data_IF_253486139927
#
_entry.id   IF_253486139927
#
_cell.length_a   1.000
_cell.length_b   1.000
_cell.length_c   1.000
_cell.angle_alpha   90.00
_cell.angle_beta   90.00
_cell.angle_gamma   90.00
#
_symmetry.space_group_name_H-M   'P 1'
#
loop_
_entity.id
_entity.type
_entity.pdbx_description
1 polymer ?
#
# COMPACT_ATOMS: atom_id res chain seq x y z
N UNK A 1 24.88 22.08 -4.12
CA UNK A 1 25.68 21.23 -3.19
C UNK A 1 24.80 20.56 -2.78
N UNK A 2 24.98 19.38 -2.74
CA UNK A 2 24.39 18.33 -1.20
C UNK A 2 25.04 18.20 -0.14
N UNK A 3 24.11 18.82 0.92
CA UNK A 3 24.70 19.34 2.40
C UNK A 3 25.34 18.02 3.14
N UNK A 4 24.84 17.29 3.08
CA UNK A 4 25.40 15.52 3.39
C UNK A 4 26.75 15.40 3.55
N UNK A 5 26.80 15.02 1.59
CA UNK A 5 27.80 15.06 0.88
C UNK A 5 28.78 16.05 0.91
N UNK A 6 28.47 17.04 1.07
CA UNK A 6 29.48 18.30 0.36
C UNK A 6 30.01 18.28 -1.09
N UNK A 7 29.22 17.37 -1.97
CA UNK A 7 29.56 17.04 -3.44
C UNK A 7 28.49 18.37 -4.57
N UNK A 8 29.00 18.64 -5.58
CA UNK A 8 27.86 19.18 -6.59
C UNK A 8 26.74 18.03 -6.75
N UNK A 9 25.67 18.77 -6.82
CA UNK A 9 24.88 17.95 -7.47
C UNK A 9 24.61 17.79 -9.12
N UNK A 10 24.15 16.73 -9.22
CA UNK A 10 24.34 16.23 -10.65
C UNK A 10 22.67 15.90 -10.81
N UNK A 11 22.26 16.15 -11.88
CA UNK A 11 21.12 16.19 -12.81
C UNK A 11 21.62 15.53 -14.05
N UNK A 12 21.17 14.05 -14.33
CA UNK A 12 21.81 13.47 -15.58
C UNK A 12 23.20 13.64 -15.91
N UNK A 13 23.87 13.33 -14.66
CA UNK A 13 25.56 13.47 -14.53
C UNK A 13 25.66 15.06 -14.94
N UNK A 14 25.16 16.25 -15.28
CA UNK A 14 25.92 17.24 -15.09
C UNK A 14 25.58 17.84 -14.29
N UNK A 15 26.70 19.57 -13.45
CA UNK A 15 26.44 19.38 -12.29
C UNK A 15 24.88 20.68 -12.87
N UNK A 16 24.89 21.17 -11.15
CA UNK A 16 23.32 22.19 -11.94
C UNK A 16 23.97 23.31 -11.16
N UNK A 17 24.12 24.39 -12.16
CA UNK A 17 24.87 26.13 -12.12
C UNK A 17 23.77 26.70 -12.85
N UNK A 18 23.85 27.80 -12.68
CA UNK A 18 23.32 28.96 -12.88
C UNK A 18 24.26 30.36 -13.08
N UNK A 19 24.16 31.06 -14.12
CA UNK A 19 25.35 32.52 -14.13
C UNK A 19 24.19 33.55 -14.47
N UNK A 20 24.81 34.66 -14.03
CA UNK A 20 24.10 36.02 -14.71
C UNK A 20 25.16 36.95 -14.67
N UNK A 21 25.05 37.64 -15.50
CA UNK A 21 25.83 38.67 -16.19
C UNK A 21 25.00 40.14 -15.35
N UNK A 22 25.44 41.24 -14.85
CA UNK A 22 24.95 42.69 -14.13
C UNK A 22 25.98 43.63 -14.05
N UNK A 23 25.47 44.55 -14.41
CA UNK A 23 25.96 45.91 -14.07
C UNK A 23 25.39 46.44 -12.85
N UNK A 24 26.92 46.59 -12.24
CA UNK A 24 26.55 47.15 -10.46
C UNK A 24 26.22 49.11 -10.93
N UNK A 25 25.36 49.12 -10.34
CA UNK A 25 24.64 50.70 -10.10
C UNK A 25 24.74 51.48 -8.86
N UNK A 26 25.09 50.81 -8.15
CA UNK A 26 25.75 51.42 -6.49
C UNK A 26 26.07 50.15 -6.01
N UNK A 27 26.44 51.07 -4.54
CA UNK A 27 27.64 50.42 -3.35
C UNK A 27 27.02 49.13 -3.08
N UNK A 28 25.09 48.78 -3.01
CA UNK A 28 24.87 47.85 -2.69
C UNK A 28 23.19 47.83 -3.45
N UNK A 29 23.40 46.38 -3.73
CA UNK A 29 22.28 45.95 -4.90
C UNK A 29 22.29 44.40 -4.28
N UNK A 30 20.75 43.90 -4.84
CA UNK A 30 20.02 42.58 -5.07
C UNK A 30 20.35 42.40 -6.07
N UNK A 31 21.21 40.84 -6.39
CA UNK A 31 20.99 39.98 -7.96
C UNK A 31 20.25 38.91 -7.45
N UNK A 32 19.55 38.58 -8.31
CA UNK A 32 18.52 37.25 -8.22
C UNK A 32 19.39 36.04 -9.26
N UNK A 33 19.59 35.28 -8.72
CA UNK A 33 20.26 34.21 -9.78
C UNK A 33 19.22 33.05 -9.42
N UNK A 34 18.84 32.48 -10.68
CA UNK A 34 17.95 31.19 -10.69
C UNK A 34 18.30 30.28 -11.54
N UNK A 35 18.02 29.37 -10.71
CA UNK A 35 18.22 27.55 -10.93
C UNK A 35 17.13 27.25 -11.19
N UNK A 36 16.97 26.21 -12.67
CA UNK A 36 16.13 25.58 -13.14
C UNK A 36 16.55 24.35 -13.47
N UNK A 37 15.82 23.19 -12.83
CA UNK A 37 16.56 21.86 -13.15
C UNK A 37 15.36 20.26 -12.96
N UNK A 38 15.44 19.70 -13.19
CA UNK A 38 14.58 18.77 -13.00
C UNK A 38 15.18 18.10 -11.51
N UNK A 39 13.82 17.81 -10.13
CA UNK A 39 14.64 17.57 -8.74
C UNK A 39 13.66 16.15 -8.57
N UNK A 40 13.65 15.22 -9.65
CA UNK A 40 12.82 13.89 -9.58
C UNK A 40 14.05 13.23 -9.13
N UNK A 41 15.21 13.22 -9.02
CA UNK A 41 16.29 12.15 -8.93
C UNK A 41 17.08 12.69 -7.35
N UNK A 42 16.15 14.04 -6.93
CA UNK A 42 17.18 14.73 -5.90
C UNK A 42 16.19 14.78 -4.70
N UNK A 43 14.70 13.93 -4.56
CA UNK A 43 14.13 13.66 -3.75
C UNK A 43 14.71 13.50 -2.33
N UNK A 44 14.37 13.74 -1.02
CA UNK A 44 14.53 13.85 0.27
C UNK A 44 16.44 14.14 0.71
N UNK A 45 16.73 14.91 -0.67
CA UNK A 45 18.10 15.56 -0.26
C UNK A 45 18.36 17.36 -0.23
N UNK A 46 18.33 17.36 0.94
CA UNK A 46 19.06 18.72 1.28
C UNK A 46 20.27 19.56 0.37
N UNK A 47 20.24 20.82 -0.10
CA UNK A 47 20.72 21.14 -1.17
C UNK A 47 21.24 22.96 0.13
N UNK A 48 22.57 23.47 -0.59
CA UNK A 48 22.95 24.18 -0.37
C UNK A 48 23.91 24.83 -1.75
N UNK A 49 23.48 26.31 -1.90
CA UNK A 49 23.95 27.14 -3.07
C UNK A 49 25.11 27.58 -2.85
N UNK A 50 26.14 27.60 -3.44
CA UNK A 50 27.37 28.41 -3.39
C UNK A 50 27.61 29.30 -4.18
N UNK A 51 28.13 30.50 -4.28
CA UNK A 51 28.36 32.00 -5.38
C UNK A 51 29.31 32.24 -5.61
N UNK A 52 29.88 32.58 -6.59
CA UNK A 52 31.07 33.15 -6.54
C UNK A 52 30.62 34.05 -7.81
N UNK A 53 31.56 35.48 -7.06
CA UNK A 53 31.61 36.39 -7.86
C UNK A 53 32.56 36.98 -8.68
N UNK A 54 32.65 37.82 -9.83
CA UNK A 54 33.75 37.78 -11.03
C UNK A 54 33.50 39.06 -11.54
N UNK A 55 34.87 39.97 -11.52
CA UNK A 55 34.91 40.60 -12.21
C UNK A 55 35.61 40.42 -13.93
N UNK A 56 35.11 40.15 -15.09
CA UNK A 56 36.20 39.52 -16.16
C UNK A 56 36.27 38.40 -15.38
N UNK A 57 37.67 37.84 -15.46
CA UNK A 57 38.43 36.41 -15.33
C UNK A 57 38.60 36.35 -13.61
N UNK A 58 38.42 37.27 -13.00
CA UNK A 58 39.15 37.47 -11.78
C UNK A 58 38.35 37.03 -10.75
N UNK A 59 38.25 36.40 -9.34
CA UNK A 59 37.01 36.16 -8.72
C UNK A 59 37.47 37.53 -7.52
N UNK A 60 36.12 38.05 -7.10
CA UNK A 60 36.27 39.20 -6.19
C UNK A 60 35.57 38.53 -4.91
N UNK A 61 34.91 37.47 -4.61
CA UNK A 61 34.20 37.13 -3.74
C UNK A 61 33.56 35.91 -4.15
N UNK A 62 33.35 35.77 -2.90
CA UNK A 62 32.83 34.04 -2.96
C UNK A 62 32.05 34.22 -1.45
N UNK A 63 30.76 33.24 -1.35
CA UNK A 63 30.14 32.85 -0.70
C UNK A 63 29.77 30.96 -0.82
N UNK A 64 30.19 30.76 0.19
CA UNK A 64 30.90 28.67 0.42
C UNK A 64 30.42 28.35 1.80
N UNK A 65 29.58 28.15 2.04
CA UNK A 65 29.34 28.01 3.97
C UNK A 65 28.31 26.58 3.39
N UNK A 66 28.96 25.49 3.70
CA UNK A 66 27.96 24.50 3.77
C UNK A 66 26.79 24.50 4.96
N UNK A 67 27.17 25.06 5.92
CA UNK A 67 26.27 25.47 6.91
C UNK A 67 25.41 26.59 7.02
N UNK A 68 25.25 26.91 5.92
CA UNK A 68 24.66 28.28 5.96
C UNK A 68 22.96 27.77 5.67
N UNK A 69 22.26 27.93 6.57
CA UNK A 69 20.51 28.16 6.47
C UNK A 69 19.67 28.78 5.47
N UNK A 70 20.57 29.85 5.17
CA UNK A 70 20.02 30.99 4.49
C UNK A 70 20.02 30.24 2.97
N UNK A 71 20.71 29.80 2.49
CA UNK A 71 21.58 28.95 1.38
C UNK A 71 20.98 27.77 1.12
N UNK A 72 20.34 26.99 2.07
CA UNK A 72 19.77 25.51 2.18
C UNK A 72 18.18 25.52 1.88
N UNK A 73 17.79 24.71 0.91
CA UNK A 73 16.91 24.26 0.39
C UNK A 73 16.70 22.73 0.49
N UNK A 74 15.46 22.31 1.09
CA UNK A 74 14.85 20.76 1.12
C UNK A 74 14.24 20.72 -0.21
N UNK A 75 14.26 19.28 -0.72
CA UNK A 75 13.81 18.86 -1.79
C UNK A 75 12.63 17.65 -0.72
N UNK A 76 11.70 17.88 -0.66
CA UNK A 76 10.86 16.92 -0.05
C UNK A 76 10.71 15.53 -0.55
N UNK A 77 10.90 14.64 0.17
CA UNK A 77 10.25 13.25 -0.10
C UNK A 77 8.97 12.93 0.81
N UNK A 78 8.26 12.06 0.35
CA UNK A 78 7.01 10.69 1.25
C UNK A 78 7.42 9.68 0.60
N UNK A 79 7.43 8.59 1.59
CA UNK A 79 6.76 6.83 1.48
C UNK A 79 6.33 6.57 2.39
N UNK A 80 5.54 5.75 1.77
CA UNK A 80 4.27 4.99 2.91
C UNK A 80 4.16 3.49 2.91
N UNK A 81 2.58 3.68 3.93
CA UNK A 81 2.75 1.70 4.20
C UNK A 81 1.49 1.99 4.44
N UNK A 82 1.13 1.11 3.69
CA UNK A 82 -0.93 0.91 3.14
C UNK A 82 -1.01 -0.25 3.94
N UNK A 83 -1.58 -0.50 5.06
CA UNK A 83 -2.29 -1.81 5.74
C UNK A 83 -3.53 -1.55 5.99
N UNK A 84 -4.38 -2.80 6.54
CA UNK A 84 -5.83 -2.73 6.74
C UNK A 84 -5.39 -2.90 8.38
N UNK A 85 -6.69 -2.00 8.77
CA UNK A 85 -6.84 -1.36 10.06
C UNK A 85 -6.88 -2.20 11.05
N UNK A 86 -7.71 -3.24 10.94
CA UNK A 86 -7.79 -4.68 11.82
C UNK A 86 -7.29 -5.57 11.69
N UNK A 87 -6.47 -6.15 10.46
CA UNK A 87 -5.59 -6.86 10.25
C UNK A 87 -4.23 -6.74 10.72
N UNK A 88 -3.81 -5.40 10.78
CA UNK A 88 -2.59 -4.90 10.58
C UNK A 88 -0.98 -5.53 9.62
N UNK A 89 -1.94 -5.49 8.48
CA UNK A 89 -1.08 -6.58 7.01
C UNK A 89 -1.61 -5.72 5.83
N UNK A 90 -0.80 -6.31 5.18
CA UNK A 90 -1.38 -6.61 3.64
C UNK A 90 -2.34 -7.01 3.09
N UNK A 91 -2.77 -7.93 3.83
CA UNK A 91 -3.88 -8.39 3.55
C UNK A 91 -5.44 -8.15 3.91
N UNK A 92 -6.43 -7.89 3.28
CA UNK A 92 -7.72 -7.77 4.11
C UNK A 92 -8.66 -8.08 3.20
N UNK A 93 -9.93 -8.81 4.53
CA UNK A 93 -11.19 -9.52 3.71
C UNK A 93 -12.26 -8.44 2.48
N UNK A 94 -12.81 -9.13 2.15
CA UNK A 94 -13.53 -8.35 1.09
C UNK A 94 -14.87 -8.47 1.56
N UNK A 95 -15.12 -7.10 2.90
CA UNK A 95 -16.28 -6.55 3.69
C UNK A 95 -16.88 -5.82 3.06
N UNK A 96 -18.11 -5.21 4.00
CA UNK A 96 -18.97 -4.36 3.89
C UNK A 96 -18.59 -2.93 4.07
N UNK A 97 -17.60 -2.75 4.93
CA UNK A 97 -16.44 -2.02 5.44
C UNK A 97 -15.26 -2.30 5.74
N UNK A 98 -14.48 -1.58 4.60
CA UNK A 98 -12.98 -1.81 4.87
C UNK A 98 -12.51 -0.45 5.08
N UNK A 99 -11.56 -0.62 6.29
CA UNK A 99 -10.52 0.56 6.34
C UNK A 99 -9.08 0.41 6.78
N UNK A 100 -8.73 1.19 5.17
CA UNK A 100 -7.01 1.14 5.08
C UNK A 100 -6.45 2.27 6.49
N UNK A 101 -5.29 1.85 6.44
CA UNK A 101 -4.21 3.25 7.13
C UNK A 101 -3.27 3.03 6.19
N UNK A 102 -3.02 4.39 5.63
CA UNK A 102 -1.76 4.69 4.78
C UNK A 102 -1.02 5.70 5.78
N UNK A 103 0.49 4.79 6.35
CA UNK A 103 1.28 5.78 6.79
C UNK A 103 2.20 6.40 6.11
N UNK A 104 2.14 7.71 5.89
CA UNK A 104 2.83 8.81 4.92
C UNK A 104 3.83 8.66 5.64
N UNK A 105 5.12 8.65 5.58
CA UNK A 105 6.36 9.26 6.35
C UNK A 105 7.10 9.99 5.37
N UNK A 106 7.33 11.57 5.85
CA UNK A 106 7.83 12.34 5.25
C UNK A 106 8.71 12.95 5.43
N UNK A 107 10.11 13.60 4.71
CA UNK A 107 11.13 14.12 5.06
C UNK A 107 11.59 15.50 4.56
N UNK A 108 12.45 16.38 4.91
CA UNK A 108 12.18 17.44 3.59
C UNK A 108 11.34 18.68 3.86
N UNK A 109 10.22 18.62 5.14
CA UNK A 109 9.29 19.61 5.09
C UNK A 109 9.50 20.75 6.09
N UNK A 110 9.24 21.93 6.21
CA UNK A 110 9.48 22.97 6.65
C UNK A 110 8.80 22.70 7.99
N UNK A 111 9.57 22.86 9.35
CA UNK A 111 8.77 22.59 10.77
C UNK A 111 7.63 24.14 10.51
N UNK A 112 6.68 24.11 11.43
CA UNK A 112 5.77 24.67 11.81
C UNK A 112 4.52 25.15 10.65
N UNK A 113 4.67 24.42 9.22
CA UNK A 113 3.94 24.98 8.19
C UNK A 113 3.08 23.41 7.99
N UNK A 114 1.93 23.86 7.31
CA UNK A 114 0.46 23.45 7.37
C UNK A 114 0.36 22.36 6.14
N UNK A 115 0.96 21.07 5.92
CA UNK A 115 0.47 20.34 4.97
C UNK A 115 -0.63 19.80 4.80
N UNK A 116 -1.14 19.32 3.25
CA UNK A 116 -2.44 18.54 3.45
C UNK A 116 -1.74 16.83 2.46
N UNK A 117 -1.77 15.23 2.32
CA UNK A 117 -1.98 14.29 1.33
C UNK A 117 -3.13 14.35 1.24
N UNK A 118 -3.13 13.90 0.12
CA UNK A 118 -4.28 13.66 -1.02
C UNK A 118 -3.73 12.06 -1.50
N UNK A 119 -4.72 11.32 -0.61
CA UNK A 119 -4.32 9.53 -1.19
C UNK A 119 -5.62 9.05 -1.97
N UNK A 120 -5.50 8.18 -3.10
CA UNK A 120 -6.03 7.69 -3.90
C UNK A 120 -5.67 5.94 -4.19
N UNK A 121 -6.61 5.12 -4.08
CA UNK A 121 -6.18 4.04 -4.12
C UNK A 121 -6.57 3.24 -5.77
N UNK A 122 -5.73 2.91 -6.28
CA UNK A 122 -5.64 2.27 -7.23
C UNK A 122 -5.71 0.89 -7.34
N UNK A 123 -6.50 0.18 -8.86
CA UNK A 123 -6.29 -1.18 -8.84
C UNK A 123 -5.37 -1.64 -9.74
N UNK A 124 -4.59 -2.83 -9.32
CA UNK A 124 -3.27 -3.06 -9.64
C UNK A 124 -2.86 -3.31 -11.13
N UNK A 125 -4.09 -4.35 -11.03
CA UNK A 125 -4.36 -5.43 -12.73
C UNK A 125 -4.69 -5.01 -13.59
N UNK A 126 -5.92 -2.88 -13.32
CA UNK A 126 -5.97 -2.35 -14.51
C UNK A 126 -5.64 -0.97 -14.53
N UNK A 127 -4.73 -0.78 -13.33
CA UNK A 127 -3.74 0.74 -13.53
C UNK A 127 -4.63 1.93 -13.72
N UNK A 128 -5.93 1.61 -12.83
CA UNK A 128 -7.01 3.25 -12.98
C UNK A 128 -7.56 3.04 -11.73
N UNK A 129 -7.39 4.23 -11.09
CA UNK A 129 -8.27 4.91 -9.80
C UNK A 129 -9.24 3.66 -9.66
N UNK A 130 -9.03 2.83 -8.43
CA UNK A 130 -10.53 2.39 -8.07
C UNK A 130 -11.99 3.31 -7.97
N UNK A 131 -12.82 2.57 -8.42
CA UNK A 131 -13.97 3.28 -8.36
C UNK A 131 -15.33 2.20 -7.76
N UNK A 132 -15.91 3.00 -6.52
CA UNK A 132 -16.78 2.18 -5.93
C UNK A 132 -18.01 2.61 -6.23
N UNK A 133 -19.46 2.47 -6.89
CA UNK A 133 -20.49 2.94 -6.92
C UNK A 133 -20.33 4.13 -7.79
N UNK A 134 -19.21 4.40 -8.63
CA UNK A 134 -19.31 5.52 -9.83
C UNK A 134 -18.12 6.23 -9.48
N UNK A 135 -17.93 6.23 -7.95
CA UNK A 135 -16.61 7.45 -7.03
C UNK A 135 -15.87 6.98 -6.83
N UNK A 136 -14.48 7.78 -7.41
CA UNK A 136 -13.10 7.28 -6.64
C UNK A 136 -12.96 6.92 -5.28
N UNK A 137 -11.98 5.90 -5.19
CA UNK A 137 -11.86 5.65 -3.41
C UNK A 137 -10.56 6.78 -2.89
N UNK A 138 -10.68 7.59 -2.33
CA UNK A 138 -9.65 8.68 -1.94
C UNK A 138 -9.82 8.93 -0.37
N UNK A 139 -8.70 9.66 -0.08
CA UNK A 139 -9.02 9.99 1.80
C UNK A 139 -7.96 11.02 1.46
N UNK A 140 -7.88 11.90 2.29
CA UNK A 140 -6.95 13.34 2.89
C UNK A 140 -6.61 13.38 3.94
N UNK A 141 -5.67 13.73 4.84
CA UNK A 141 -4.80 14.33 5.80
C UNK A 141 -4.50 15.56 5.49
N UNK A 142 -4.73 16.30 6.70
CA UNK A 142 -4.04 17.58 6.45
C UNK A 142 -3.20 17.83 7.92
N UNK A 143 -1.96 18.06 8.26
CA UNK A 143 -1.11 18.40 9.46
C UNK A 143 -0.16 19.27 9.20
N UNK A 144 0.21 19.78 10.92
CA UNK A 144 1.38 20.94 10.54
C UNK A 144 2.58 20.23 11.12
N UNK A 145 3.47 20.16 10.37
CA UNK A 145 5.46 19.56 10.61
C UNK A 145 5.44 20.02 11.84
N UNK A 146 5.76 18.92 12.54
CA UNK A 146 6.80 19.31 13.87
C UNK A 146 7.98 19.29 13.61
N UNK A 147 8.49 18.74 12.64
CA UNK A 147 10.17 18.65 12.30
C UNK A 147 9.68 18.13 10.72
N UNK A 148 11.05 18.44 10.02
CA UNK A 148 11.59 18.20 8.68
C UNK A 148 11.12 16.78 8.53
N UNK A 149 10.87 15.83 9.53
CA UNK A 149 10.62 14.65 9.28
C UNK A 149 9.56 14.05 10.46
N UNK A 150 8.90 13.20 9.85
CA UNK A 150 7.67 12.78 10.49
C UNK A 150 6.98 11.76 10.19
N UNK A 151 5.67 11.48 10.63
CA UNK A 151 4.28 10.85 9.37
C UNK A 151 2.98 11.22 10.28
N UNK A 152 2.19 11.60 8.88
CA UNK A 152 0.64 11.35 8.80
C UNK A 152 0.09 10.33 8.43
N UNK A 153 -0.92 9.65 9.32
CA UNK A 153 -1.62 9.05 8.87
C UNK A 153 -2.86 9.22 7.82
N UNK A 154 -3.31 8.47 6.42
CA UNK A 154 -4.35 8.91 5.74
C UNK A 154 -5.35 7.31 5.76
N UNK A 155 -6.25 7.80 5.58
CA UNK A 155 -7.14 6.44 6.20
C UNK A 155 -8.33 6.73 5.11
N UNK A 156 -8.20 5.36 4.35
CA UNK A 156 -9.52 5.13 3.42
C UNK A 156 -10.57 4.32 4.12
N UNK A 157 -12.08 4.64 3.95
CA UNK A 157 -13.26 3.93 4.04
C UNK A 157 -13.84 3.50 3.15
N UNK A 158 -13.97 2.52 2.81
CA UNK A 158 -15.67 1.83 1.80
C UNK A 158 -15.99 0.91 2.08
N UNK A 159 -16.83 0.39 0.92
CA UNK A 159 -17.17 -1.08 0.32
C UNK A 159 -16.35 -1.91 -0.37
N UNK A 160 -15.81 -3.09 0.43
CA UNK A 160 -15.39 -3.94 -0.44
C UNK A 160 -15.88 -5.16 -0.68
N UNK A 161 -17.16 -5.19 -0.46
CA UNK A 161 -17.42 -6.69 -0.61
C UNK A 161 -17.29 -6.97 -2.25
N UNK A 162 -17.54 -6.27 -3.36
CA UNK A 162 -17.17 -6.70 -4.30
C UNK A 162 -15.62 -7.11 -5.02
N UNK A 163 -14.56 -6.46 -4.24
CA UNK A 163 -13.28 -6.49 -4.24
C UNK A 163 -12.47 -8.06 -3.97
N UNK A 164 -12.62 -9.10 -3.72
CA UNK A 164 -12.29 -10.21 -3.50
C UNK A 164 -11.72 -10.66 -4.81
N UNK A 165 -10.35 -10.90 -4.72
CA UNK A 165 -9.57 -11.23 -5.99
C UNK A 165 -8.69 -10.13 -6.57
N UNK A 166 -9.19 -8.96 -5.31
CA UNK A 166 -8.47 -7.33 -6.18
C UNK A 166 -7.11 -7.36 -5.53
N UNK A 167 -6.31 -6.84 -6.21
CA UNK A 167 -5.04 -5.93 -5.93
C UNK A 167 -5.09 -4.54 -5.55
N UNK A 168 -4.78 -3.77 -4.27
CA UNK A 168 -4.94 -2.33 -4.20
C UNK A 168 -3.54 -1.75 -3.58
N UNK A 169 -3.35 -0.87 -4.11
CA UNK A 169 -2.30 0.23 -4.50
C UNK A 169 -2.52 1.35 -3.87
N UNK A 170 -1.83 2.33 -2.90
CA UNK A 170 -2.45 3.61 -2.99
C UNK A 170 -1.28 4.55 -3.53
N UNK A 171 -1.66 5.70 -4.02
CA UNK A 171 -1.07 6.68 -4.34
C UNK A 171 -1.00 8.61 -3.82
N UNK A 172 0.05 8.87 -3.38
CA UNK A 172 -0.08 10.11 -2.79
C UNK A 172 0.83 11.31 -3.15
N UNK A 173 0.08 12.30 -2.68
CA UNK A 173 0.49 13.87 -3.14
C UNK A 173 0.39 14.42 -1.92
N UNK A 174 1.51 15.18 -1.71
CA UNK A 174 1.80 16.44 -0.54
C UNK A 174 1.44 17.48 -1.32
N UNK A 175 0.98 18.50 -0.54
CA UNK A 175 0.59 19.90 -0.89
C UNK A 175 1.13 20.39 0.26
N UNK A 176 1.77 21.64 -0.27
CA UNK A 176 1.55 22.76 0.93
C UNK A 176 0.42 23.64 1.14
N UNK A 177 -0.48 23.81 2.46
CA UNK A 177 -1.40 23.86 2.11
C UNK A 177 -1.94 25.65 1.77
N UNK A 178 -0.80 26.49 2.12
CA UNK A 178 -0.40 28.07 1.41
C UNK A 178 -0.91 28.14 0.57
N UNK A 179 0.26 27.82 -0.31
CA UNK A 179 0.48 28.10 -1.84
C UNK A 179 -0.36 27.63 -2.40
N UNK A 180 -0.82 25.96 -2.31
CA UNK A 180 -1.21 24.67 -3.22
C UNK A 180 -0.14 24.34 -3.66
N UNK A 181 0.90 24.46 -3.95
CA UNK A 181 1.71 23.91 -4.40
C UNK A 181 2.25 22.28 -3.89
N UNK A 182 2.34 21.35 -5.01
CA UNK A 182 2.82 19.66 -5.19
C UNK A 182 4.15 19.64 -4.46
N UNK A 183 4.17 19.52 -3.11
CA UNK A 183 5.57 19.07 -2.78
C UNK A 183 6.27 17.66 -2.90
N UNK A 184 5.53 17.10 -2.47
CA UNK A 184 6.39 15.38 -3.32
C UNK A 184 5.12 14.82 -3.23
N UNK A 185 5.06 13.40 -4.02
CA UNK A 185 4.38 12.38 -4.51
C UNK A 185 5.28 11.34 -4.33
N UNK A 186 4.11 10.15 -3.70
CA UNK A 186 4.28 8.36 -3.79
C UNK A 186 3.52 7.62 -5.14
N UNK A 187 3.69 7.18 -6.11
CA UNK A 187 3.38 6.96 -6.85
C UNK A 187 3.83 6.03 -7.72
N UNK A 188 4.08 4.77 -6.99
CA UNK A 188 4.69 3.28 -7.40
C UNK A 188 3.48 2.81 -7.52
N UNK A 189 3.31 2.12 -8.77
CA UNK A 189 2.25 0.95 -9.21
C UNK A 189 2.70 -0.36 -8.48
N UNK A 190 4.24 -0.49 -8.60
CA UNK A 190 4.72 -1.94 -8.39
C UNK A 190 5.40 -1.89 -6.73
N UNK A 191 5.23 -0.84 -5.72
CA UNK A 191 5.77 -0.70 -4.70
C UNK A 191 4.80 -1.77 -3.61
N UNK A 192 5.27 -2.86 -2.86
CA UNK A 192 4.85 -3.77 -2.16
C UNK A 192 4.13 -3.62 -0.91
N UNK A 193 5.05 -2.42 -0.03
CA UNK A 193 4.88 -1.31 0.77
C UNK A 193 3.22 -0.43 1.02
N UNK A 194 2.78 0.12 -0.53
CA UNK A 194 1.82 0.47 -0.85
C UNK A 194 0.33 -0.68 -1.11
N UNK A 195 0.90 -1.65 -1.59
CA UNK A 195 0.02 -2.65 -1.57
C UNK A 195 -0.85 -3.48 -0.92
N UNK A 196 -2.18 -3.75 -0.92
CA UNK A 196 -3.12 -4.58 0.13
C UNK A 196 -3.66 -5.88 -0.91
N UNK A 197 -4.09 -6.42 -0.55
CA UNK A 197 -3.84 -7.61 -1.47
C UNK A 197 -5.75 -8.24 -0.63
N UNK A 198 -6.65 -8.28 -1.71
CA UNK A 198 -8.19 -9.25 -1.02
C UNK A 198 -8.06 -10.72 -1.57
N UNK A 199 -8.04 -11.58 -0.64
CA UNK A 199 -8.19 -12.75 -1.14
C UNK A 199 -9.06 -13.52 -1.82
N UNK A 200 -9.23 -14.27 -2.75
CA UNK A 200 -10.48 -15.06 -3.08
C UNK A 200 -10.48 -16.50 -2.89
N UNK A 201 -11.25 -17.23 -2.60
CA UNK A 201 -11.64 -18.55 -2.42
C UNK A 201 -12.79 -18.75 -3.22
N UNK A 202 -12.56 -20.16 -3.98
CA UNK A 202 -14.03 -20.72 -4.39
C UNK A 202 -13.84 -22.68 -3.88
N UNK A 203 -14.70 -23.02 -3.86
CA UNK A 203 -14.38 -24.31 -3.07
C UNK A 203 -15.48 -25.72 -3.90
N UNK A 204 -15.28 -26.74 -3.87
CA UNK A 204 -15.81 -27.95 -4.50
C UNK A 204 -15.65 -29.21 -3.44
N UNK A 205 -17.13 -29.32 -2.89
CA UNK A 205 -17.06 -30.70 -2.13
C UNK A 205 -17.09 -32.12 -3.03
N UNK A 206 -16.61 -32.73 -2.79
CA UNK A 206 -17.02 -34.06 -3.45
C UNK A 206 -16.56 -35.42 -2.11
N UNK A 207 -16.84 -36.85 -2.95
CA UNK A 207 -15.82 -38.06 -2.29
C UNK A 207 -14.45 -37.51 -2.36
N UNK A 208 -13.72 -38.40 -2.20
CA UNK A 208 -11.92 -38.53 -2.12
C UNK A 208 -11.94 -38.99 -3.62
N UNK A 209 -12.70 -39.65 -4.26
CA UNK A 209 -13.31 -40.22 -5.79
C UNK A 209 -13.62 -39.27 -6.95
N UNK A 210 -13.40 -37.68 -6.07
CA UNK A 210 -14.47 -36.86 -6.87
C UNK A 210 -15.57 -37.16 -7.25
N UNK A 211 -16.54 -37.46 -6.70
CA UNK A 211 -18.18 -37.79 -6.64
C UNK A 211 -18.98 -37.16 -5.89
N UNK A 212 -20.06 -36.10 -6.74
CA UNK A 212 -20.68 -35.96 -5.72
C UNK A 212 -22.10 -36.44 -4.98
N UNK A 213 -22.30 -37.49 -5.45
CA UNK A 213 -23.35 -38.54 -4.89
C UNK A 213 -22.07 -39.86 -3.88
N UNK A 214 -22.27 -39.84 -2.41
CA UNK A 214 -21.33 -40.85 -1.69
C UNK A 214 -22.51 -41.75 -0.63
N UNK A 215 -21.94 -42.68 -0.73
CA UNK A 215 -22.67 -43.98 0.53
C UNK A 215 -22.38 -43.04 1.98
N UNK A 216 -24.02 -43.13 2.55
CA UNK A 216 -24.13 -42.84 4.09
C UNK A 216 -23.32 -43.97 4.79
N UNK A 217 -22.13 -43.79 5.12
CA UNK A 217 -21.26 -45.31 5.65
C UNK A 217 -20.77 -44.18 7.31
N UNK A 218 -20.25 -45.42 8.23
CA UNK A 218 -19.81 -45.04 9.35
C UNK A 218 -18.85 -44.31 8.90
N UNK A 219 -18.08 -44.49 8.38
CA UNK A 219 -16.62 -43.62 7.84
C UNK A 219 -16.21 -43.00 6.62
N UNK A 220 -17.19 -41.91 6.34
CA UNK A 220 -17.69 -41.30 5.28
C UNK A 220 -16.56 -40.40 5.53
N UNK A 221 -16.16 -39.86 4.09
CA UNK A 221 -14.72 -38.84 4.10
C UNK A 221 -15.52 -38.08 2.73
N UNK A 222 -15.52 -37.00 3.26
CA UNK A 222 -15.70 -35.93 1.91
C UNK A 222 -14.69 -34.72 1.98
N UNK A 223 -14.12 -34.54 0.30
CA UNK A 223 -13.18 -33.72 0.44
C UNK A 223 -13.69 -32.09 -0.04
N UNK A 224 -13.29 -30.96 0.61
CA UNK A 224 -13.77 -29.87 -0.71
C UNK A 224 -12.25 -29.54 -0.73
N UNK A 225 -11.78 -29.27 -2.37
CA UNK A 225 -10.68 -28.33 -2.78
C UNK A 225 -11.52 -27.27 -3.09
N UNK A 226 -10.29 -26.42 -2.17
CA UNK A 226 -10.39 -24.72 -2.07
C UNK A 226 -9.56 -24.25 -3.13
N UNK A 227 -9.98 -23.53 -4.30
CA UNK A 227 -8.99 -23.01 -5.41
C UNK A 227 -9.11 -21.54 -4.41
N UNK A 228 -7.83 -20.60 -4.26
CA UNK A 228 -7.55 -19.68 -3.35
C UNK A 228 -6.79 -18.60 -4.67
N UNK A 229 -7.09 -17.28 -4.78
CA UNK A 229 -6.26 -16.27 -5.12
C UNK A 229 -6.04 -15.53 -4.36
N UNK A 230 -4.41 -14.65 -4.51
CA UNK A 230 -4.22 -13.49 -3.67
C UNK A 230 -4.08 -14.27 -2.24
N UNK A 231 -3.26 -14.51 -1.99
CA UNK A 231 -2.64 -15.20 -0.82
C UNK A 231 -1.27 -14.79 -0.74
N UNK A 232 -1.24 -14.36 0.59
CA UNK A 232 0.72 -14.34 0.95
C UNK A 232 1.13 -15.30 0.83
N UNK A 233 2.48 -15.56 -0.06
CA UNK A 233 3.15 -16.55 -0.20
C UNK A 233 3.89 -16.46 0.94
N UNK A 234 4.36 -17.60 1.56
CA UNK A 234 4.87 -18.08 2.20
C UNK A 234 4.12 -17.71 4.51
N UNK A 235 3.09 -17.35 3.75
CA UNK A 235 2.90 -17.29 5.04
C UNK A 235 1.69 -18.20 5.66
N UNK A 236 1.64 -19.22 6.92
CA UNK A 236 0.65 -20.14 6.96
C UNK A 236 -0.84 -19.76 6.83
N UNK A 237 -1.58 -20.28 6.52
CA UNK A 237 -3.26 -20.18 6.56
C UNK A 237 -4.01 -21.65 7.04
N UNK A 238 -5.01 -20.96 7.97
CA UNK A 238 -5.77 -22.12 8.48
C UNK A 238 -6.94 -22.06 7.49
N UNK A 239 -7.78 -23.16 7.25
CA UNK A 239 -9.20 -23.50 6.15
C UNK A 239 -10.01 -24.08 7.28
N UNK A 240 -10.67 -23.51 7.38
CA UNK A 240 -12.08 -23.79 8.86
C UNK A 240 -13.35 -24.02 7.90
N UNK A 241 -13.94 -25.76 8.07
CA UNK A 241 -14.81 -25.73 7.15
C UNK A 241 -16.19 -26.18 8.03
N UNK A 242 -17.61 -26.20 7.49
CA UNK A 242 -18.35 -26.76 8.17
C UNK A 242 -19.38 -27.07 7.59
N UNK A 243 -19.88 -28.31 7.68
CA UNK A 243 -20.98 -29.00 6.70
C UNK A 243 -22.31 -29.11 6.95
N UNK A 244 -22.84 -28.28 6.13
CA UNK A 244 -24.81 -27.46 6.33
C UNK A 244 -25.34 -28.44 5.67
N UNK A 245 -26.65 -28.49 6.38
CA UNK A 245 -27.64 -29.37 5.00
C UNK A 245 -28.24 -28.44 3.98
N UNK A 246 -28.02 -28.37 3.00
CA UNK A 246 -28.81 -27.52 1.90
C UNK A 246 -29.87 -27.02 1.89
N UNK A 247 -31.20 -28.66 2.41
CA UNK A 247 -33.04 -28.43 2.89
C UNK A 247 -32.97 -27.22 3.86
N UNK A 248 -32.47 -27.10 5.31
CA UNK A 248 -32.77 -26.94 6.23
C UNK A 248 -31.70 -25.32 6.33
N UNK A 249 -30.79 -25.24 5.81
CA UNK A 249 -29.52 -23.86 6.20
C UNK A 249 -29.32 -24.36 7.70
N UNK A 250 -29.23 -25.12 7.83
CA UNK A 250 -28.36 -25.60 9.29
C UNK A 250 -27.10 -26.29 9.47
N UNK A 251 -26.27 -26.33 10.00
CA UNK A 251 -24.84 -27.18 10.45
C UNK A 251 -25.46 -28.80 10.76
N UNK A 252 -24.77 -29.53 9.65
CA UNK A 252 -25.37 -30.66 9.80
C UNK A 252 -24.52 -31.79 11.33
N UNK A 253 -25.56 -31.76 12.32
CA UNK A 253 -25.02 -32.69 13.55
C UNK A 253 -25.32 -34.26 13.89
N UNK A 254 -23.63 -34.50 13.90
CA UNK A 254 -23.43 -35.65 14.10
C UNK A 254 -23.15 -36.14 16.05
N UNK A 255 -24.28 -37.21 16.72
CA UNK A 255 -23.87 -37.05 17.93
C UNK A 255 -23.95 -35.66 19.01
N UNK A 256 -25.07 -34.91 18.36
CA UNK A 256 -25.41 -33.67 18.86
C UNK A 256 -23.98 -32.58 18.51
N UNK A 257 -23.31 -32.84 17.54
CA UNK A 257 -21.87 -32.11 17.19
C UNK A 257 -22.15 -31.59 16.09
N UNK A 258 -21.63 -30.02 15.68
CA UNK A 258 -21.43 -30.07 14.13
C UNK A 258 -20.01 -31.27 13.71
N UNK A 259 -20.63 -30.84 11.67
CA UNK A 259 -19.24 -31.56 11.43
C UNK A 259 -18.38 -30.46 10.79
N UNK A 260 -17.47 -30.10 11.54
CA UNK A 260 -16.57 -29.66 10.86
C UNK A 260 -14.97 -30.22 10.84
N UNK A 261 -14.14 -29.53 9.99
CA UNK A 261 -12.50 -30.02 9.96
C UNK A 261 -12.01 -28.39 9.37
N UNK A 262 -10.64 -28.81 9.24
CA UNK A 262 -9.93 -28.13 9.20
C UNK A 262 -8.56 -28.25 8.51
N UNK A 263 -7.84 -27.42 7.78
CA UNK A 263 -6.47 -27.90 7.84
C UNK A 263 -5.82 -26.57 7.36
N UNK A 264 -4.39 -26.42 7.80
CA UNK A 264 -3.03 -25.24 7.43
C UNK A 264 -2.01 -26.13 6.12
N UNK A 265 -1.68 -24.87 5.63
CA UNK A 265 -1.02 -24.66 4.58
C UNK A 265 -0.42 -23.41 4.55
N UNK A 266 0.57 -23.69 3.74
CA UNK A 266 1.53 -21.81 3.64
C UNK A 266 1.75 -22.34 1.87
N UNK A 267 1.02 -21.10 1.55
CA UNK A 267 0.91 -20.73 -0.32
C UNK A 267 2.05 -20.73 -0.79
N UNK A 268 2.32 -21.84 -1.54
CA UNK A 268 4.01 -21.72 -2.28
C UNK A 268 4.18 -20.51 -3.63
N UNK A 269 2.80 -20.49 -3.74
CA UNK A 269 1.75 -18.88 -4.92
C UNK A 269 1.07 -18.61 -4.09
N UNK A 270 0.79 -17.35 -4.94
CA UNK A 270 -0.35 -16.43 -4.69
C UNK A 270 -1.62 -16.50 -5.21
N UNK A 271 -1.43 -18.35 -5.96
CA UNK A 271 -3.14 -18.49 -6.18
C UNK A 271 -2.84 -20.58 -6.26
N UNK A 272 -3.62 -20.94 -6.29
CA UNK A 272 -3.38 -22.18 -5.87
C UNK A 272 -4.69 -23.22 -5.01
N UNK A 273 -4.59 -24.42 -5.15
CA UNK A 273 -5.54 -25.21 -4.25
C UNK A 273 -5.19 -25.59 -3.02
N UNK A 274 -6.07 -25.81 -2.03
CA UNK A 274 -5.83 -26.78 -0.77
C UNK A 274 -7.52 -27.70 -0.67
N UNK A 275 -7.22 -28.61 0.49
CA UNK A 275 -7.94 -29.30 0.59
C UNK A 275 -8.24 -29.62 2.55
N UNK A 276 -9.77 -29.48 2.56
CA UNK A 276 -10.03 -30.01 3.82
C UNK A 276 -11.08 -31.41 3.95
N UNK A 277 -10.53 -32.05 4.39
CA UNK A 277 -11.12 -33.46 4.98
C UNK A 277 -12.32 -33.10 6.00
N UNK A 278 -13.71 -33.85 5.43
CA UNK A 278 -14.53 -34.05 6.51
C UNK A 278 -14.59 -35.45 6.64
N UNK A 279 -14.26 -36.26 8.07
CA UNK A 279 -14.67 -37.22 8.31
C UNK A 279 -15.24 -37.80 9.69
N UNK A 280 -16.71 -38.43 8.79
CA UNK A 280 -17.89 -38.48 10.14
C UNK A 280 -18.43 -39.62 9.52
N UNK A 281 -19.43 -39.93 10.66
CA UNK A 281 -20.54 -40.57 10.44
C UNK A 281 -21.69 -40.43 9.90
N UNK A 282 -22.50 -40.96 8.32
CA UNK A 282 -23.12 -40.50 8.06
C UNK A 282 -24.45 -40.92 7.82
N UNK A 283 -24.27 -42.00 8.34
CA UNK A 283 -25.61 -43.12 8.45
C UNK A 283 -26.54 -42.35 8.73
N UNK A 284 -26.57 -41.59 9.74
CA UNK A 284 -27.94 -40.63 10.41
C UNK A 284 -27.91 -39.63 9.54
N UNK A 285 -27.46 -39.33 8.46
CA UNK A 285 -28.07 -38.43 7.71
C UNK A 285 -28.18 -38.92 5.85
N UNK A 286 -28.11 -39.85 5.93
CA UNK A 286 -28.40 -41.02 4.50
C UNK A 286 -30.11 -39.77 3.65
N UNK A 287 -29.48 -39.40 2.78
CA UNK A 287 -30.75 -39.02 1.77
C UNK A 287 -30.28 -37.26 1.81
N UNK A 288 -29.49 -36.65 2.90
CA UNK A 288 -29.48 -35.41 3.08
C UNK A 288 -28.38 -35.12 1.61
N UNK A 289 -28.32 -33.22 1.39
CA UNK A 289 -27.63 -32.45 0.52
C UNK A 289 -26.56 -31.67 1.20
N UNK A 290 -25.07 -32.11 1.46
CA UNK A 290 -24.39 -31.97 2.48
C UNK A 290 -23.63 -30.03 1.23
N UNK A 291 -23.40 -29.22 2.07
CA UNK A 291 -22.44 -27.74 1.42
C UNK A 291 -21.75 -27.55 2.52
N UNK A 292 -20.58 -27.42 1.88
CA UNK A 292 -19.64 -27.32 3.05
C UNK A 292 -19.52 -25.56 2.62
N UNK A 293 -19.30 -24.77 4.10
CA UNK A 293 -18.60 -23.56 3.86
C UNK A 293 -17.13 -23.42 4.15
N UNK A 294 -16.50 -22.81 3.89
CA UNK A 294 -15.30 -22.22 4.08
C UNK A 294 -14.64 -21.58 4.47
N UNK A 295 -14.14 -20.49 5.83
CA UNK A 295 -13.61 -19.47 6.19
C UNK A 295 -11.97 -19.74 5.89
N UNK A 296 -11.33 -18.59 5.24
CA UNK A 296 -9.74 -18.30 5.39
C UNK A 296 -9.29 -17.73 6.43
N UNK A 297 -8.59 -18.27 7.62
CA UNK A 297 -8.32 -17.23 8.29
C UNK A 297 -6.46 -17.55 8.29
N UNK A 298 -6.33 -16.07 7.87
CA UNK A 298 -5.06 -15.91 8.57
C UNK A 298 -3.88 -15.82 10.12
N UNK A 299 -3.45 -16.41 10.42
CA UNK A 299 -3.01 -16.65 11.54
C UNK A 299 -1.63 -15.78 11.80
#
# INVERSE_FOLDING_TARGET
>A
MDKKTGNPLLVDGKEITAEKTFKANGENETVELEFTFDASALKGTTTVVFENLYEGENEIGTHADLEDEGQTVEIPEIGTTLIGKDSQIHVINADEKITLVDTVKYKGLEKGREYKVDGVLYDKETKQPLEIDGKQVTASATFTAEASEGSVDVTFEFNGSDLAGKTLVAFEEAYDVETNTLVADHKDIDDGEQTVVVPKIGTTLTDKDGNKTVNAAKETVLVDTVKYENLEVGREVELKGILYDKNTQKPIMIDGKEVTASAKFTPEEASGTAQVEFKFDATSIAGKTAVAFICCCSM
#
